data_IF_947358748903
#
_entry.id   IF_947358748903
#
_cell.length_a   1.000
_cell.length_b   1.000
_cell.length_c   1.000
_cell.angle_alpha   90.00
_cell.angle_beta   90.00
_cell.angle_gamma   90.00
#
_symmetry.space_group_name_H-M   'P 1'
#
loop_
_entity.id
_entity.type
_entity.pdbx_description
1 polymer ?
#
# COMPACT_ATOMS: atom_id res chain seq x y z
N UNK A 1 -22.51 38.99 7.94
CA UNK A 1 -23.61 38.12 8.18
C UNK A 1 -22.91 37.23 9.49
N UNK A 2 -24.02 37.51 10.74
CA UNK A 2 -23.54 37.25 11.82
C UNK A 2 -24.87 35.27 11.91
N UNK A 3 -23.93 33.99 12.08
CA UNK A 3 -24.02 32.96 12.27
C UNK A 3 -24.97 32.86 13.78
N UNK A 4 -25.92 32.46 13.18
CA UNK A 4 -27.06 32.33 14.83
C UNK A 4 -26.33 31.39 15.50
N UNK A 5 -26.16 31.54 17.09
CA UNK A 5 -25.94 30.49 17.70
C UNK A 5 -26.11 29.51 18.03
N UNK A 6 -27.13 28.90 17.61
CA UNK A 6 -28.04 28.14 17.17
C UNK A 6 -27.28 27.21 16.20
N UNK A 7 -26.59 27.67 15.29
CA UNK A 7 -26.12 27.29 14.36
C UNK A 7 -24.51 26.80 14.84
N UNK A 8 -24.28 27.64 15.05
CA UNK A 8 -22.85 27.37 15.80
C UNK A 8 -22.54 26.47 17.02
N UNK A 9 -23.38 26.32 17.69
CA UNK A 9 -23.75 25.14 19.08
C UNK A 9 -23.83 23.57 18.26
N UNK A 10 -24.40 23.53 16.85
CA UNK A 10 -24.68 22.61 16.17
C UNK A 10 -23.38 22.17 15.40
N UNK A 11 -23.13 22.65 15.33
CA UNK A 11 -21.74 22.66 14.39
C UNK A 11 -20.44 22.37 15.47
N UNK A 12 -20.67 22.64 16.48
CA UNK A 12 -19.64 22.47 17.74
C UNK A 12 -19.53 21.45 18.35
N UNK A 13 -21.23 21.11 18.41
CA UNK A 13 -21.58 19.42 18.82
C UNK A 13 -21.29 18.39 17.82
N UNK A 14 -21.71 18.55 16.51
CA UNK A 14 -21.19 17.63 15.82
C UNK A 14 -19.62 17.47 15.55
N UNK A 15 -18.86 18.32 15.42
CA UNK A 15 -17.17 18.27 15.41
C UNK A 15 -16.97 17.35 16.95
N UNK A 16 -17.40 17.58 17.93
CA UNK A 16 -16.96 16.92 19.14
C UNK A 16 -17.77 15.60 19.18
N UNK A 17 -19.26 15.95 18.39
CA UNK A 17 -18.98 13.83 18.62
C UNK A 17 -18.34 13.24 17.37
N UNK A 18 -17.98 13.98 16.36
CA UNK A 18 -16.94 13.78 15.27
C UNK A 18 -15.57 13.75 15.93
N UNK A 19 -14.93 14.34 17.16
CA UNK A 19 -13.93 13.70 17.76
C UNK A 19 -14.44 12.80 18.76
N UNK A 20 -14.96 12.28 19.28
CA UNK A 20 -15.00 11.44 20.38
C UNK A 20 -15.40 10.14 19.21
N UNK A 21 -16.16 10.25 18.39
CA UNK A 21 -15.90 8.73 17.49
C UNK A 21 -14.84 8.63 16.83
N UNK A 22 -13.65 9.63 16.83
CA UNK A 22 -12.47 9.31 16.13
C UNK A 22 -11.67 8.60 17.19
N UNK A 23 -11.97 9.11 18.27
CA UNK A 23 -10.99 8.92 19.40
C UNK A 23 -11.23 7.52 20.40
N UNK A 24 -12.78 6.89 20.06
CA UNK A 24 -13.54 5.52 20.25
C UNK A 24 -12.69 4.57 19.68
N UNK A 25 -12.41 4.48 18.07
CA UNK A 25 -11.83 3.58 17.50
C UNK A 25 -10.66 3.22 17.42
N UNK A 26 -9.57 4.16 18.18
CA UNK A 26 -8.15 3.84 18.20
C UNK A 26 -7.90 3.20 19.47
N UNK A 27 -8.46 2.96 20.14
CA UNK A 27 -8.73 2.12 21.78
C UNK A 27 -8.35 0.77 22.32
N UNK A 28 -8.35 -0.08 21.02
CA UNK A 28 -8.36 -1.43 21.47
C UNK A 28 -7.25 -2.07 20.76
N UNK A 29 -6.00 -1.80 19.60
CA UNK A 29 -5.18 -2.23 19.06
C UNK A 29 -4.40 -2.71 19.82
N UNK A 30 -3.94 -4.50 19.85
CA UNK A 30 -2.71 -4.63 20.20
C UNK A 30 -1.72 -4.54 19.33
N UNK A 31 -0.05 -4.86 19.85
CA UNK A 31 0.69 -4.55 18.78
C UNK A 31 2.34 -5.82 18.81
N UNK A 32 2.11 -6.37 18.00
CA UNK A 32 3.43 -7.86 18.04
C UNK A 32 3.88 -6.74 17.17
N UNK A 33 5.43 -6.80 17.65
CA UNK A 33 6.77 -6.06 16.16
C UNK A 33 7.73 -6.46 16.51
N UNK A 34 8.71 -5.77 15.73
CA UNK A 34 10.22 -6.88 15.12
C UNK A 34 10.01 -7.91 14.43
N UNK A 35 8.93 -8.51 14.24
CA UNK A 35 8.89 -10.08 13.93
C UNK A 35 9.67 -9.86 12.49
N UNK A 36 10.75 -10.91 12.62
CA UNK A 36 11.70 -10.80 11.45
C UNK A 36 11.23 -12.19 10.67
N UNK A 37 10.67 -11.69 9.12
CA UNK A 37 9.74 -12.52 8.42
C UNK A 37 10.19 -13.24 7.29
N UNK A 38 12.03 -13.48 7.22
CA UNK A 38 12.82 -14.20 6.74
C UNK A 38 14.04 -14.23 7.02
N UNK A 39 14.53 -15.25 6.67
CA UNK A 39 16.13 -15.58 7.54
C UNK A 39 16.80 -14.45 7.40
N UNK A 40 17.64 -14.02 8.29
CA UNK A 40 18.67 -12.89 8.27
C UNK A 40 20.41 -13.65 7.73
N UNK A 41 21.08 -13.30 7.14
CA UNK A 41 21.77 -13.94 6.51
C UNK A 41 23.04 -12.94 7.20
N UNK A 42 22.78 -11.59 7.03
CA UNK A 42 23.73 -10.58 7.64
C UNK A 42 22.70 -9.61 8.75
N UNK A 43 23.62 -8.56 9.44
CA UNK A 43 22.83 -7.74 10.14
C UNK A 43 22.03 -6.52 9.53
N UNK A 44 22.08 -6.51 8.31
CA UNK A 44 21.22 -5.52 7.25
C UNK A 44 20.18 -5.95 7.25
N UNK A 45 20.10 -7.53 6.51
CA UNK A 45 19.31 -8.18 6.52
C UNK A 45 17.47 -8.70 8.01
N UNK A 46 18.68 -8.57 8.80
CA UNK A 46 17.94 -8.73 10.03
C UNK A 46 17.39 -7.50 10.21
N UNK A 47 18.01 -6.34 10.58
CA UNK A 47 17.61 -4.70 10.72
C UNK A 47 16.23 -4.45 10.25
N UNK A 48 16.30 -4.61 8.42
CA UNK A 48 15.15 -4.27 8.03
C UNK A 48 14.31 -5.46 7.20
N UNK A 49 14.02 -6.58 7.13
CA UNK A 49 13.46 -7.66 7.13
C UNK A 49 12.43 -8.06 7.93
N UNK A 50 12.07 -6.88 8.60
CA UNK A 50 11.03 -6.31 9.65
C UNK A 50 9.36 -6.27 9.55
N UNK A 51 8.57 -7.13 10.24
CA UNK A 51 7.42 -6.42 10.33
C UNK A 51 6.64 -6.08 12.08
N UNK A 52 5.60 -5.07 11.61
CA UNK A 52 4.66 -5.00 12.58
C UNK A 52 3.53 -5.47 12.76
N UNK A 53 2.58 -5.98 13.49
CA UNK A 53 1.36 -6.22 13.07
C UNK A 53 0.43 -5.31 14.51
N UNK A 54 -0.36 -4.52 13.97
CA UNK A 54 -1.41 -4.34 14.72
C UNK A 54 -3.00 -4.92 14.73
N UNK A 55 -3.54 -5.24 15.44
CA UNK A 55 -4.65 -6.07 15.28
C UNK A 55 -5.58 -6.15 16.56
N UNK A 56 -6.62 -5.93 16.68
CA UNK A 56 -7.92 -5.91 17.70
C UNK A 56 -7.71 -7.93 18.40
N UNK A 57 -7.81 -7.67 19.95
CA UNK A 57 -7.24 -8.60 20.35
C UNK A 57 -9.23 -9.76 20.92
N UNK A 58 -9.48 -10.81 19.62
CA UNK A 58 -10.14 -11.49 19.84
C UNK A 58 -11.27 -11.38 18.50
N UNK A 59 -10.38 -10.51 17.95
CA UNK A 59 -11.07 -10.75 16.11
C UNK A 59 -11.26 -11.44 15.58
N UNK A 60 -11.97 -12.03 14.84
CA UNK A 60 -11.97 -13.03 14.12
C UNK A 60 -12.34 -12.80 12.34
N UNK A 61 -11.72 -13.43 11.41
CA UNK A 61 -12.54 -13.09 9.87
C UNK A 61 -11.90 -11.56 9.38
N UNK A 62 -11.01 -10.67 10.10
CA UNK A 62 -10.42 -9.98 9.70
C UNK A 62 -10.18 -9.73 9.01
N UNK A 63 -10.51 -8.44 7.82
CA UNK A 63 -9.28 -8.13 6.40
C UNK A 63 -8.24 -7.64 7.00
N UNK A 64 -6.72 -8.16 6.28
CA UNK A 64 -5.74 -7.89 6.47
C UNK A 64 -4.91 -7.00 5.37
N UNK A 65 -4.30 -5.48 5.79
CA UNK A 65 -3.62 -4.80 4.91
C UNK A 65 -2.20 -5.17 5.22
N UNK A 66 -1.52 -4.95 4.22
CA UNK A 66 -0.09 -5.98 4.53
C UNK A 66 0.18 -4.29 3.58
N UNK A 67 1.04 -3.35 4.17
CA UNK A 67 1.19 -1.93 4.20
C UNK A 67 2.53 -1.53 4.08
N UNK A 68 3.33 -1.42 3.24
CA UNK A 68 4.20 -0.61 2.11
C UNK A 68 5.10 0.65 2.37
N UNK A 69 5.55 1.15 3.17
CA UNK A 69 6.17 2.36 3.61
C UNK A 69 6.80 2.80 2.19
N UNK A 70 6.28 4.76 1.69
CA UNK A 70 7.28 5.34 0.73
C UNK A 70 8.92 5.34 1.08
N UNK A 71 10.09 6.24 0.20
CA UNK A 71 10.73 6.86 1.20
C UNK A 71 11.86 6.31 -0.60
N UNK A 72 11.27 6.19 -1.66
CA UNK A 72 12.32 6.11 -3.32
C UNK A 72 13.26 5.23 -3.50
N UNK A 73 12.75 4.00 -2.26
CA UNK A 73 13.31 2.62 -2.07
C UNK A 73 14.75 3.03 -1.80
N UNK A 74 15.30 4.28 -0.98
CA UNK A 74 16.54 4.27 -1.05
C UNK A 74 16.57 4.55 0.76
N UNK A 75 15.19 5.00 1.18
CA UNK A 75 15.11 5.52 2.64
C UNK A 75 13.57 4.86 3.13
N UNK A 76 13.08 5.60 4.19
CA UNK A 76 12.02 5.64 4.80
C UNK A 76 12.37 4.77 6.42
N UNK A 77 11.15 4.07 6.63
CA UNK A 77 10.97 3.13 7.68
C UNK A 77 9.33 2.52 8.04
N UNK A 78 9.35 1.47 8.25
CA UNK A 78 8.21 0.33 8.54
C UNK A 78 7.62 1.11 9.64
N UNK A 79 6.23 1.45 9.89
CA UNK A 79 5.19 1.88 10.30
C UNK A 79 3.86 1.69 9.97
N UNK A 80 2.84 1.42 10.54
CA UNK A 80 1.50 1.60 10.89
C UNK A 80 1.03 2.84 10.86
N UNK A 81 0.14 3.47 9.28
CA UNK A 81 -0.82 4.52 9.56
C UNK A 81 -1.68 4.38 10.64
N UNK A 82 -2.20 5.33 11.32
CA UNK A 82 -3.04 5.58 12.06
C UNK A 82 -4.49 5.61 11.90
N UNK A 83 -4.86 6.38 10.52
CA UNK A 83 -5.66 5.80 9.79
C UNK A 83 -6.32 4.72 9.23
N UNK A 84 -5.54 3.48 9.28
CA UNK A 84 -5.82 1.90 8.94
C UNK A 84 -5.80 1.52 9.72
N UNK A 85 -6.17 1.83 11.01
CA UNK A 85 -6.23 1.17 12.31
C UNK A 85 -7.30 1.59 13.12
N UNK A 86 -8.14 1.22 12.00
CA UNK A 86 -10.16 1.11 12.08
C UNK A 86 -10.59 0.01 11.82
N UNK A 87 -11.65 0.25 11.64
CA UNK A 87 -12.98 -0.69 11.48
C UNK A 87 -12.82 -2.16 11.53
N UNK A 88 -11.51 -3.07 12.39
CA UNK A 88 -10.87 -3.94 12.87
C UNK A 88 -10.59 -4.76 12.25
N UNK A 89 -9.68 -4.15 10.81
CA UNK A 89 -8.70 -4.97 10.14
C UNK A 89 -7.47 -4.53 10.72
N UNK A 90 -6.79 -5.64 10.35
CA UNK A 90 -5.44 -6.23 11.15
C UNK A 90 -4.33 -5.38 10.17
N UNK A 91 -3.64 -4.78 10.38
CA UNK A 91 -2.36 -4.24 9.76
C UNK A 91 -1.33 -4.40 10.36
N UNK A 92 -0.38 -4.60 9.05
CA UNK A 92 0.86 -5.40 8.86
C UNK A 92 2.15 -4.03 8.09
N UNK A 93 2.89 -3.14 8.97
CA UNK A 93 3.60 -2.70 8.54
C UNK A 93 4.96 -3.09 8.20
N UNK A 94 5.50 -2.98 6.76
CA UNK A 94 6.37 -3.95 6.44
C UNK A 94 7.74 -3.05 6.63
N UNK A 95 8.96 -3.28 6.61
CA UNK A 95 10.55 -2.78 6.52
C UNK A 95 10.80 -4.12 5.39
N UNK A 96 11.33 -3.15 4.31
CA UNK A 96 12.43 -3.56 3.28
C UNK A 96 13.99 -3.18 3.18
N UNK A 97 14.86 -3.77 2.62
CA UNK A 97 16.03 -3.37 1.98
C UNK A 97 16.07 -2.46 0.95
N UNK A 98 17.01 -1.49 1.27
CA UNK A 98 16.97 -0.48 0.27
C UNK A 98 17.83 -0.96 -1.06
N UNK A 99 17.49 -0.33 -2.00
CA UNK A 99 18.45 -0.60 -3.56
C UNK A 99 19.76 -0.07 -3.30
N UNK A 100 19.84 1.17 -2.49
CA UNK A 100 21.40 1.40 -1.95
C UNK A 100 22.31 0.31 -1.52
N UNK A 101 21.50 -0.74 -0.72
CA UNK A 101 22.65 -1.93 -0.25
C UNK A 101 22.73 -3.02 -0.85
N UNK A 102 21.21 -3.07 -1.36
CA UNK A 102 21.13 -4.20 -2.14
C UNK A 102 20.55 -4.27 -3.60
N UNK A 103 20.34 -5.48 -4.97
CA UNK A 103 19.61 -5.24 -5.88
C UNK A 103 18.07 -4.84 -5.56
N UNK A 104 17.30 -4.27 -6.86
CA UNK A 104 15.73 -3.74 -6.74
C UNK A 104 14.87 -4.90 -6.86
N UNK A 105 15.93 -6.29 -7.75
CA UNK A 105 14.96 -7.94 -7.46
C UNK A 105 14.96 -8.10 -5.77
N UNK A 106 15.83 -8.06 -5.02
CA UNK A 106 16.18 -8.35 -3.57
C UNK A 106 15.08 -7.56 -3.05
N UNK A 107 15.08 -6.13 -3.18
CA UNK A 107 14.05 -4.97 -2.28
C UNK A 107 12.89 -5.75 -2.92
N UNK A 108 12.48 -5.99 -4.19
CA UNK A 108 11.14 -6.28 -4.27
C UNK A 108 10.76 -8.28 -4.04
N UNK A 109 11.99 -8.93 -3.69
CA UNK A 109 11.55 -10.26 -3.09
C UNK A 109 11.21 -10.03 -1.65
N UNK A 110 11.98 -8.89 -1.13
CA UNK A 110 11.83 -8.54 0.15
C UNK A 110 9.93 -8.34 1.19
N UNK A 111 9.18 -7.83 -0.64
CA UNK A 111 8.20 -7.63 -0.43
C UNK A 111 7.60 -8.95 -0.27
N UNK A 112 7.61 -9.29 -1.33
CA UNK A 112 6.68 -10.64 -1.54
C UNK A 112 7.44 -11.79 -0.22
N UNK A 113 8.45 -11.71 0.31
CA UNK A 113 8.85 -12.50 1.47
C UNK A 113 7.95 -12.11 2.84
N UNK A 114 7.47 -10.92 3.00
CA UNK A 114 6.89 -10.16 3.80
C UNK A 114 5.24 -10.70 3.80
N UNK A 115 4.48 -10.71 2.42
CA UNK A 115 3.51 -11.51 2.27
C UNK A 115 3.33 -12.80 2.32
N UNK A 116 4.59 -13.44 2.09
CA UNK A 116 4.60 -15.04 2.50
C UNK A 116 4.07 -15.28 3.94
N UNK A 117 5.10 -14.49 4.33
CA UNK A 117 4.95 -14.73 6.42
C UNK A 117 3.45 -13.86 6.68
N UNK A 118 2.92 -13.58 6.26
CA UNK A 118 1.32 -13.31 5.85
C UNK A 118 0.46 -14.11 6.54
N UNK A 119 0.77 -15.12 4.70
CA UNK A 119 -0.27 -16.36 4.19
C UNK A 119 0.21 -17.17 5.36
N UNK A 120 1.08 -16.78 6.29
CA UNK A 120 2.15 -18.36 7.04
C UNK A 120 1.17 -18.06 8.70
N UNK A 121 1.28 -17.01 8.88
CA UNK A 121 0.76 -16.50 10.31
C UNK A 121 -0.19 -15.77 10.71
N UNK A 122 -1.02 -15.34 9.72
CA UNK A 122 -2.43 -14.05 9.97
C UNK A 122 -3.58 -14.43 10.82
N UNK A 123 -3.14 -15.72 10.71
CA UNK A 123 -4.84 -16.41 11.06
C UNK A 123 -4.69 -16.24 12.92
N UNK A 124 -3.26 -16.49 13.29
CA UNK A 124 -2.98 -16.53 14.68
C UNK A 124 -3.58 -14.77 15.53
N UNK A 125 -3.57 -13.80 14.54
CA UNK A 125 -4.19 -12.57 14.77
C UNK A 125 -5.23 -12.10 14.48
N UNK A 126 -5.93 -13.28 14.00
CA UNK A 126 -7.42 -13.50 13.50
C UNK A 126 -7.73 -12.75 12.32
N UNK A 127 -6.63 -12.50 11.36
CA UNK A 127 -7.04 -12.64 10.10
C UNK A 127 -7.46 -13.59 8.91
N UNK A 128 -8.17 -13.03 8.12
CA UNK A 128 -8.78 -14.38 6.86
C UNK A 128 -7.75 -14.01 5.74
N UNK A 129 -7.31 -15.61 5.53
CA UNK A 129 -6.66 -15.18 4.27
C UNK A 129 -7.21 -14.83 3.16
N UNK A 130 -8.27 -15.18 2.91
CA UNK A 130 -8.99 -14.64 1.51
C UNK A 130 -9.98 -13.03 1.47
N UNK A 131 -9.38 -12.52 2.70
CA UNK A 131 -9.13 -10.70 2.95
C UNK A 131 -7.94 -10.22 3.07
N UNK A 132 -7.13 -10.98 2.27
CA UNK A 132 -5.91 -10.11 1.87
C UNK A 132 -5.73 -9.27 1.18
N UNK A 133 -5.65 -7.66 1.43
CA UNK A 133 -5.13 -6.56 0.68
C UNK A 133 -3.70 -6.20 0.75
N UNK A 134 -3.16 -5.85 -0.46
CA UNK A 134 -1.63 -5.36 -0.59
C UNK A 134 -1.98 -3.66 -0.39
N UNK A 135 -1.41 -3.10 -0.26
CA UNK A 135 -1.29 -1.35 0.31
C UNK A 135 0.23 -0.62 0.16
N UNK A 136 0.24 0.20 -0.52
CA UNK A 136 1.55 0.69 0.05
C UNK A 136 1.72 2.38 -0.57
N UNK A 137 2.63 3.51 -0.29
CA UNK A 137 2.58 5.02 -1.23
C UNK A 137 3.91 5.09 -1.61
N UNK A 138 4.36 5.85 -2.72
CA UNK A 138 4.95 5.92 -3.28
C UNK A 138 5.68 4.69 -3.82
N UNK A 139 7.34 4.91 -3.42
CA UNK A 139 8.18 3.10 -3.28
C UNK A 139 7.58 2.03 -3.08
N UNK A 140 6.29 2.06 -1.96
CA UNK A 140 5.86 1.40 -1.34
C UNK A 140 4.64 0.94 -2.68
N UNK A 141 3.85 1.98 -3.26
CA UNK A 141 2.84 1.78 -4.09
C UNK A 141 3.21 0.93 -5.33
N UNK A 142 5.07 1.30 -5.39
CA UNK A 142 5.14 0.53 -6.62
C UNK A 142 5.73 -0.98 -6.21
N UNK A 143 6.09 -1.19 -4.67
CA UNK A 143 6.52 -2.78 -4.78
C UNK A 143 5.03 -3.53 -4.84
N UNK A 144 3.85 -2.98 -3.95
CA UNK A 144 2.49 -3.44 -4.67
C UNK A 144 2.39 -4.04 -5.91
N UNK A 145 2.92 -2.78 -6.70
CA UNK A 145 2.52 -3.00 -8.48
C UNK A 145 3.76 -4.16 -8.73
N UNK A 146 4.68 -4.18 -8.53
CA UNK A 146 5.08 -4.93 -8.74
C UNK A 146 4.76 -6.80 -8.56
N UNK A 147 4.52 -6.63 -7.12
CA UNK A 147 4.41 -8.34 -6.54
C UNK A 147 2.92 -8.61 -7.26
N UNK A 148 2.43 -7.68 -7.29
CA UNK A 148 0.95 -8.16 -7.75
C UNK A 148 0.50 -8.74 -9.03
N UNK A 149 1.58 -7.38 -10.05
CA UNK A 149 1.25 -8.01 -11.49
C UNK A 149 2.48 -8.82 -12.38
N UNK A 150 3.97 -8.79 -11.61
CA UNK A 150 4.65 -9.86 -11.79
C UNK A 150 4.65 -11.46 -10.71
N UNK A 151 4.02 -12.42 -11.23
CA UNK A 151 3.53 -12.99 -10.80
C UNK A 151 4.95 -14.14 -9.99
N UNK A 152 6.11 -14.07 -10.98
CA UNK A 152 7.02 -14.96 -10.44
C UNK A 152 7.73 -15.20 -8.95
N UNK A 153 7.72 -13.48 -8.18
CA UNK A 153 7.70 -13.43 -7.02
C UNK A 153 7.26 -13.63 -5.86
N UNK A 154 5.72 -13.71 -5.97
CA UNK A 154 4.81 -14.51 -5.18
C UNK A 154 4.92 -15.72 -5.48
N UNK A 155 4.95 -16.24 -6.45
CA UNK A 155 5.15 -17.59 -7.01
C UNK A 155 5.87 -18.53 -6.19
N UNK A 156 7.50 -18.01 -6.15
CA UNK A 156 8.23 -18.40 -5.47
C UNK A 156 7.84 -18.86 -4.12
N UNK A 157 7.29 -17.99 -3.74
CA UNK A 157 6.18 -18.64 -2.03
C UNK A 157 5.24 -19.45 -2.18
N UNK A 158 4.79 -20.00 -3.47
CA UNK A 158 3.70 -20.95 -3.88
C UNK A 158 2.53 -20.14 -3.61
N UNK A 159 2.51 -18.78 -3.42
CA UNK A 159 1.13 -18.17 -3.76
C UNK A 159 0.94 -17.66 -5.25
N UNK A 160 -0.27 -17.65 -5.55
CA UNK A 160 -0.73 -17.06 -6.89
C UNK A 160 -1.82 -15.69 -6.47
N UNK A 161 -1.44 -14.72 -7.16
CA UNK A 161 -1.68 -12.96 -6.28
C UNK A 161 -2.92 -13.10 -7.02
N UNK A 162 -3.43 -13.46 -7.94
CA UNK A 162 -4.83 -13.06 -8.82
C UNK A 162 -5.76 -14.26 -8.23
N UNK A 163 -5.38 -15.27 -7.38
CA UNK A 163 -6.54 -16.16 -6.72
C UNK A 163 -6.81 -15.32 -4.86
N UNK A 164 -5.45 -15.39 -4.42
CA UNK A 164 -5.02 -15.18 -3.16
C UNK A 164 -4.92 -13.53 -2.67
N UNK A 165 -4.50 -12.65 -3.18
CA UNK A 165 -4.95 -11.53 -2.90
C UNK A 165 -6.17 -10.95 -3.36
N UNK A 166 -6.90 -10.17 -2.74
CA UNK A 166 -8.11 -9.45 -2.36
C UNK A 166 -7.86 -8.24 -3.09
N UNK A 167 -7.52 -7.23 -3.53
CA UNK A 167 -6.94 -6.16 -3.88
C UNK A 167 -5.64 -5.77 -4.30
N UNK A 168 -4.97 -5.06 -4.90
CA UNK A 168 -3.92 -4.21 -5.00
C UNK A 168 -4.41 -2.84 -4.78
N UNK A 169 -3.62 -2.11 -3.68
CA UNK A 169 -3.83 -0.70 -3.84
C UNK A 169 -2.65 0.29 -3.60
N UNK A 170 -2.36 0.67 -4.78
CA UNK A 170 -0.66 1.17 -4.74
C UNK A 170 -1.04 2.74 -4.89
N UNK A 171 -0.78 3.83 -3.86
CA UNK A 171 -1.20 5.36 -3.84
C UNK A 171 0.19 5.84 -4.51
N UNK A 172 0.01 6.03 -5.43
CA UNK A 172 1.04 7.35 -6.10
C UNK A 172 2.54 6.41 -6.40
N UNK A 173 2.15 5.06 -6.97
CA UNK A 173 3.10 4.49 -7.29
C UNK A 173 3.58 4.86 -8.23
N UNK A 174 5.11 4.52 -8.58
CA UNK A 174 5.67 4.89 -9.87
C UNK A 174 5.36 3.49 -10.80
N UNK A 175 5.29 3.84 -11.92
CA UNK A 175 4.29 2.53 -12.93
C UNK A 175 5.79 2.09 -13.77
N UNK A 176 6.15 3.19 -14.19
CA UNK A 176 7.67 2.94 -14.96
C UNK A 176 8.53 2.32 -14.22
N UNK A 177 9.98 1.96 -14.83
CA UNK A 177 11.34 0.91 -14.03
C UNK A 177 11.50 2.91 -12.92
N UNK A 178 11.35 2.37 -11.91
CA UNK A 178 11.38 3.22 -10.62
C UNK A 178 12.80 3.96 -10.76
N UNK A 179 12.56 5.01 -10.13
CA UNK A 179 14.17 6.05 -10.71
C UNK A 179 15.32 5.61 -10.04
N UNK A 180 15.24 5.18 -9.32
CA UNK A 180 16.48 4.84 -7.99
C UNK A 180 17.06 3.57 -8.62
N UNK A 181 16.54 3.18 -9.72
CA UNK A 181 16.97 1.92 -10.81
C UNK A 181 17.54 2.83 -11.87
N UNK A 182 16.49 3.52 -12.67
CA UNK A 182 17.51 4.55 -13.60
C UNK A 182 18.52 4.95 -13.00
N UNK A 183 18.60 5.69 -11.81
CA UNK A 183 19.97 6.41 -11.59
C UNK A 183 21.08 5.54 -11.51
N UNK A 184 21.30 4.18 -11.15
CA UNK A 184 22.14 3.21 -11.40
C UNK A 184 22.28 2.82 -12.89
N UNK A 185 21.29 3.20 -13.22
CA UNK A 185 21.85 2.70 -15.22
C UNK A 185 22.82 3.96 -15.79
N UNK A 186 22.32 5.07 -14.97
CA UNK A 186 22.59 6.15 -15.66
C UNK A 186 22.10 6.73 -16.25
N UNK A 187 20.49 6.41 -16.47
CA UNK A 187 19.09 7.06 -17.08
C UNK A 187 18.96 8.25 -16.49
N UNK A 188 18.66 9.44 -17.12
CA UNK A 188 17.36 10.90 -16.58
C UNK A 188 16.43 10.47 -15.58
N UNK A 189 16.23 10.78 -14.54
CA UNK A 189 15.34 10.94 -13.82
C UNK A 189 14.12 11.42 -14.59
N UNK A 190 14.32 12.03 -15.41
CA UNK A 190 12.66 12.45 -16.40
C UNK A 190 12.54 11.87 -17.50
N UNK A 191 13.38 10.93 -17.93
CA UNK A 191 13.22 9.63 -19.43
C UNK A 191 12.86 8.43 -18.64
N UNK A 192 11.34 8.60 -19.44
CA UNK A 192 10.61 7.14 -19.23
C UNK A 192 11.39 6.01 -19.48
N UNK A 193 11.73 4.76 -18.93
CA UNK A 193 11.98 3.51 -19.10
C UNK A 193 10.94 2.70 -18.84
N UNK A 194 10.35 1.65 -19.76
CA UNK A 194 9.75 0.34 -19.08
C UNK A 194 10.66 -0.95 -19.06
N UNK A 195 10.63 -1.55 -18.37
CA UNK A 195 11.91 -2.85 -18.91
C UNK A 195 11.28 -4.01 -17.29
N UNK A 196 11.82 -5.12 -17.44
CA UNK A 196 11.42 -6.15 -16.43
C UNK A 196 11.31 -5.58 -14.61
N UNK A 197 11.43 -4.35 -14.62
CA UNK A 197 11.45 -3.17 -13.12
C UNK A 197 10.37 -2.20 -13.44
N UNK A 198 9.63 -2.79 -14.31
CA UNK A 198 8.46 -1.87 -14.84
C UNK A 198 6.90 -2.39 -14.33
N UNK A 199 6.23 -2.15 -13.11
CA UNK A 199 4.66 -2.48 -13.09
C UNK A 199 3.97 -2.46 -14.75
N UNK A 200 3.90 -1.34 -15.42
CA UNK A 200 3.77 -1.08 -16.61
C UNK A 200 4.01 -2.67 -18.02
N UNK A 201 5.11 -3.02 -17.69
CA UNK A 201 5.62 -4.45 -18.92
C UNK A 201 4.81 -5.68 -18.13
N UNK A 202 4.04 -5.61 -17.45
CA UNK A 202 3.03 -6.87 -16.72
C UNK A 202 2.06 -6.43 -16.44
N UNK A 203 1.47 -5.22 -17.35
CA UNK A 203 -0.05 -5.25 -17.77
C UNK A 203 -0.78 -6.44 -18.08
N UNK A 204 -1.86 -6.78 -17.61
CA UNK A 204 -2.59 -7.78 -17.72
C UNK A 204 -4.17 -7.72 -17.37
N UNK A 205 -5.32 -8.53 -18.19
CA UNK A 205 -7.11 -8.55 -18.01
C UNK A 205 -7.19 -9.23 -17.02
N UNK A 206 -6.25 -10.36 -16.10
CA UNK A 206 -6.73 -11.22 -15.42
C UNK A 206 -5.79 -11.14 -13.96
N UNK A 207 -5.17 -9.79 -14.12
CA UNK A 207 -5.18 -9.70 -12.45
C UNK A 207 -5.67 -9.19 -11.29
N UNK A 208 -5.24 -9.47 -9.55
CA UNK A 208 -6.09 -8.98 -8.73
C UNK A 208 -6.90 -7.65 -9.19
N UNK A 209 -7.99 -7.44 -8.00
CA UNK A 209 -8.36 -5.98 -7.94
C UNK A 209 -7.40 -4.87 -7.63
N UNK A 210 -7.54 -3.78 -8.81
CA UNK A 210 -7.22 -2.39 -8.10
C UNK A 210 -7.36 -1.32 -8.03
N UNK A 211 -7.66 -1.02 -6.50
CA UNK A 211 -7.70 0.47 -6.21
C UNK A 211 -6.47 1.37 -6.56
N UNK A 212 -6.34 2.18 -7.86
CA UNK A 212 -4.95 3.25 -7.88
C UNK A 212 -5.52 4.62 -7.36
N UNK A 213 -5.12 4.71 -6.28
CA UNK A 213 -4.77 6.40 -5.70
C UNK A 213 -3.72 7.07 -6.72
N UNK A 214 -4.06 8.36 -7.07
CA UNK A 214 -2.43 9.40 -7.10
C UNK A 214 -3.26 10.97 -6.38
N UNK A 215 -2.52 11.19 -5.96
CA UNK A 215 -2.33 12.82 -5.73
C UNK A 215 -3.16 13.65 -6.86
N UNK A 216 -3.00 15.15 -6.74
CA UNK A 216 -3.37 15.41 -7.65
C UNK A 216 -2.80 15.96 -8.42
N UNK A 217 -3.07 15.69 -9.78
CA UNK A 217 -1.88 16.25 -11.38
C UNK A 217 -1.70 17.47 -11.31
N UNK A 218 -1.76 18.30 -11.12
CA UNK A 218 -1.25 20.06 -10.74
C UNK A 218 -0.16 19.63 -9.54
N UNK A 219 -0.17 18.97 -8.55
CA UNK A 219 0.90 19.06 -7.58
C UNK A 219 1.44 18.05 -7.11
N UNK A 220 1.07 16.92 -7.97
CA UNK A 220 1.76 15.74 -7.61
C UNK A 220 3.45 15.59 -8.05
N UNK A 221 3.89 14.72 -8.09
CA UNK A 221 5.46 14.42 -8.38
C UNK A 221 5.40 14.38 -10.17
N UNK A 222 6.15 14.81 -10.84
CA UNK A 222 6.70 15.02 -11.80
C UNK A 222 6.23 13.80 -12.79
N UNK A 223 5.29 13.93 -13.52
CA UNK A 223 4.52 12.90 -14.29
C UNK A 223 3.72 11.68 -13.90
N UNK A 224 3.89 11.13 -12.21
CA UNK A 224 3.27 10.48 -11.66
C UNK A 224 1.67 10.17 -11.79
N UNK A 225 0.76 10.96 -12.02
CA UNK A 225 -0.28 11.50 -11.95
C UNK A 225 -0.71 10.52 -13.84
N UNK A 226 0.57 11.55 -14.32
CA UNK A 226 0.23 10.43 -15.94
C UNK A 226 0.55 9.09 -15.98
N UNK A 227 1.61 8.80 -15.62
CA UNK A 227 2.02 7.05 -15.03
C UNK A 227 0.81 6.56 -15.15
N UNK A 228 0.07 6.90 -13.47
CA UNK A 228 -1.03 6.17 -12.96
C UNK A 228 -2.32 5.99 -13.54
N UNK A 229 -2.56 7.57 -14.43
CA UNK A 229 -3.67 7.46 -15.75
C UNK A 229 -3.40 6.33 -16.42
N UNK A 230 -2.14 6.58 -17.40
CA UNK A 230 -1.69 5.79 -18.68
C UNK A 230 -1.59 4.57 -17.91
N UNK A 231 -1.48 3.71 -16.95
CA UNK A 231 -1.28 2.13 -16.71
C UNK A 231 -2.60 2.11 -16.28
N UNK A 232 -3.74 2.85 -15.46
CA UNK A 232 -5.04 2.25 -15.34
C UNK A 232 -5.72 2.38 -16.83
N UNK A 233 -5.51 2.55 -17.63
CA UNK A 233 -5.82 2.92 -18.90
C UNK A 233 -5.29 1.46 -19.84
N UNK A 234 -4.23 1.51 -19.62
CA UNK A 234 -3.39 0.11 -20.07
C UNK A 234 -4.25 -1.50 -19.30
N UNK A 235 -4.34 -1.04 -18.13
CA UNK A 235 -5.18 -2.29 -17.53
C UNK A 235 -6.22 -2.41 -18.26
N UNK A 236 -6.84 -1.48 -18.48
CA UNK A 236 -8.39 -1.61 -18.73
C UNK A 236 -8.85 -2.10 -20.37
N UNK A 237 -7.78 -1.90 -21.28
CA UNK A 237 -7.40 -1.84 -22.58
C UNK A 237 -7.39 -3.46 -22.75
N UNK A 238 -6.44 -4.03 -21.42
CA UNK A 238 -5.78 -5.33 -21.90
C UNK A 238 -7.03 -6.11 -21.07
N UNK A 239 -8.35 -5.39 -20.85
CA UNK A 239 -9.39 -6.12 -20.66
C UNK A 239 -9.67 -6.84 -19.14
N UNK A 240 -8.97 -5.48 -18.20
CA UNK A 240 -9.07 -5.65 -16.65
C UNK A 240 -10.52 -4.92 -16.25
N UNK A 241 -11.14 -5.80 -15.78
CA UNK A 241 -12.65 -5.20 -15.40
C UNK A 241 -12.55 -4.32 -14.13
N UNK A 242 -11.85 -4.96 -13.32
CA UNK A 242 -11.82 -4.89 -11.62
C UNK A 242 -10.52 -3.68 -11.06
N UNK A 243 -10.76 -2.54 -11.94
CA UNK A 243 -9.80 -1.23 -11.89
C UNK A 243 -10.22 0.16 -11.34
N UNK A 244 -10.03 0.39 -10.38
CA UNK A 244 -10.67 1.80 -9.67
C UNK A 244 -9.82 2.75 -9.84
N UNK A 245 -9.99 3.94 -10.27
CA UNK A 245 -8.71 5.12 -10.03
C UNK A 245 -8.85 6.28 -9.34
N UNK A 246 -8.52 6.70 -8.12
CA UNK A 246 -9.17 8.10 -7.70
C UNK A 246 -7.93 9.24 -7.86
N UNK A 247 -8.00 10.42 -8.38
CA UNK A 247 -7.30 11.30 -8.01
C UNK A 247 -7.61 12.10 -6.99
N UNK A 248 -7.03 12.42 -5.78
CA UNK A 248 -6.99 13.62 -4.72
C UNK A 248 -7.17 14.48 -5.16
N UNK A 249 -8.00 15.50 -5.03
CA UNK A 249 -7.82 17.25 -6.02
C UNK A 249 -7.15 17.74 -4.89
N UNK A 250 -6.53 18.48 -4.91
CA UNK A 250 -5.50 19.69 -3.77
C UNK A 250 -4.68 18.96 -2.78
N UNK A 251 -4.45 17.80 -3.03
CA UNK A 251 -3.22 16.79 -2.16
C UNK A 251 -2.49 16.36 -3.18
N UNK A 252 -0.76 16.75 -2.45
CA UNK A 252 0.46 16.55 -3.17
C UNK A 252 0.96 15.18 -3.03
N UNK A 253 1.75 14.58 -3.64
CA UNK A 253 2.25 13.14 -3.49
C UNK A 253 2.54 12.96 -2.34
N UNK A 254 3.05 13.70 -0.79
CA UNK A 254 2.69 12.88 0.37
C UNK A 254 1.72 13.49 1.07
N UNK A 255 0.64 13.98 0.79
CA UNK A 255 0.00 14.73 1.98
C UNK A 255 -1.52 13.51 1.49
N UNK A 256 -1.43 13.42 -0.02
CA UNK A 256 -2.98 12.23 -0.31
C UNK A 256 -2.93 10.90 0.36
N UNK A 257 -1.51 10.37 0.57
CA UNK A 257 -1.85 9.15 1.78
C UNK A 257 -3.04 9.55 2.76
N UNK A 258 -3.21 9.90 3.33
CA UNK A 258 -4.36 10.10 4.79
C UNK A 258 -5.14 10.12 3.89
N UNK A 259 -5.73 11.16 2.47
CA UNK A 259 -7.32 10.43 2.46
C UNK A 259 -7.14 8.97 1.50
N UNK A 260 -5.82 8.51 0.81
CA UNK A 260 -6.12 7.55 0.30
C UNK A 260 -6.20 6.15 1.56
N UNK A 261 -5.91 6.72 2.26
CA UNK A 261 -6.28 5.55 3.72
C UNK A 261 -7.40 5.15 3.39
N UNK A 262 -8.99 6.15 3.92
CA UNK A 262 -10.06 6.44 3.80
C UNK A 262 -10.97 5.86 2.79
N UNK A 263 -10.11 5.43 1.36
CA UNK A 263 -10.87 5.26 0.14
C UNK A 263 -10.29 3.48 0.00
N UNK A 264 -9.09 3.11 1.08
CA UNK A 264 -8.65 1.63 0.85
C UNK A 264 -9.90 1.59 2.32
N UNK A 265 -10.16 2.30 3.36
CA UNK A 265 -10.98 1.45 4.12
C UNK A 265 -12.44 1.15 3.45
N UNK A 266 -12.89 2.34 3.17
CA UNK A 266 -14.64 2.38 2.05
C UNK A 266 -14.14 1.30 0.89
N UNK A 267 -13.19 1.33 0.24
CA UNK A 267 -13.17 -0.13 -0.43
C UNK A 267 -13.64 -1.31 -0.13
N UNK A 268 -12.41 -1.83 1.14
CA UNK A 268 -12.80 -3.06 1.51
C UNK A 268 -14.00 -3.53 2.21
N UNK A 269 -14.57 -2.27 2.48
CA UNK A 269 -16.16 -2.65 3.60
C UNK A 269 -17.14 -2.82 2.71
N UNK A 270 -16.88 -2.37 1.34
CA UNK A 270 -17.96 -2.77 -0.11
C UNK A 270 -17.84 -4.15 -0.73
N UNK A 271 -16.83 -5.10 -0.46
CA UNK A 271 -16.66 -5.91 -0.89
C UNK A 271 -16.79 -7.14 -0.50
N UNK A 272 -18.23 -6.81 0.78
CA UNK A 272 -18.36 -7.82 1.38
C UNK A 272 -19.62 -8.66 0.71
#
# INVERSE_FOLDING_TARGET
>A
MKLNDRHMKRILLIAFALMVAVAASAKNYKWDTEILYKGAPDAYTEKMCRLDVAYEEGGQDRPVIVWFHGGGLTGGWRHIPDALRRDGAIVVGVGYRFVTNVSLAETIDDAAASVAWVFQNIEKYGGDLSKIYLAGHSAGGYLVSMIGLNKAYLAKYGIDPDKQIKALAPYSGQVITHFAQREKQGIANLTPTIDEFAPLFYVRGDAAPMLVISGDREVELFGRYEENAYFVRMLRLNGHKNVTFYEVDGFDHGDMAEPAHLLLLKYIKNQK
#
